data_IF_280251784850
#
_entry.id   IF_280251784850
#
_cell.length_a   1.000
_cell.length_b   1.000
_cell.length_c   1.000
_cell.angle_alpha   90.00
_cell.angle_beta   90.00
_cell.angle_gamma   90.00
#
_symmetry.space_group_name_H-M   'P 1'
#
loop_
_entity.id
_entity.type
_entity.pdbx_description
1 polymer ?
#
# COMPACT_ATOMS: atom_id res chain seq x y z
N UNK A 1 15.41 51.77 43.35
CA UNK A 1 15.61 53.29 43.44
C UNK A 1 17.12 52.86 44.29
N UNK A 2 18.30 53.32 44.12
CA UNK A 2 19.60 53.34 44.57
C UNK A 2 20.69 53.71 43.09
N UNK A 3 21.17 54.46 42.53
CA UNK A 3 21.82 55.11 41.29
C UNK A 3 23.06 55.27 41.44
N UNK A 4 24.47 54.81 40.82
CA UNK A 4 25.80 54.56 40.79
C UNK A 4 26.33 54.71 39.64
N UNK A 5 26.96 56.01 38.99
CA UNK A 5 27.90 55.33 37.55
C UNK A 5 29.00 55.73 37.92
N UNK A 6 29.91 54.88 37.20
CA UNK A 6 31.39 55.19 36.97
C UNK A 6 31.91 54.81 35.62
N UNK A 7 33.21 55.67 34.86
CA UNK A 7 33.18 54.62 33.40
C UNK A 7 34.64 54.57 33.50
N UNK A 8 35.31 53.73 33.08
CA UNK A 8 36.55 53.43 33.27
C UNK A 8 37.06 52.65 31.76
N UNK A 9 37.90 52.59 30.84
CA UNK A 9 38.63 52.02 29.84
C UNK A 9 40.09 51.83 29.94
N UNK A 10 40.58 50.53 29.74
CA UNK A 10 41.56 49.74 29.77
C UNK A 10 42.09 48.42 29.37
N UNK A 11 43.15 47.95 28.61
CA UNK A 11 43.23 46.58 27.98
C UNK A 11 44.43 46.24 28.40
N UNK A 12 44.62 44.83 28.92
CA UNK A 12 45.84 44.12 29.00
C UNK A 12 45.37 42.55 29.45
N UNK A 13 46.23 41.62 28.71
CA UNK A 13 46.01 39.96 28.93
C UNK A 13 47.00 39.58 30.14
N UNK A 14 46.78 38.91 31.27
CA UNK A 14 47.44 37.86 31.71
C UNK A 14 46.82 36.84 32.42
N UNK A 15 47.36 35.77 32.86
CA UNK A 15 46.91 34.39 33.03
C UNK A 15 47.29 34.30 34.82
N UNK A 16 46.27 33.94 35.44
CA UNK A 16 46.04 34.13 36.71
C UNK A 16 44.69 33.59 37.52
N UNK A 17 44.35 32.46 38.18
CA UNK A 17 43.77 31.79 38.82
C UNK A 17 44.21 32.47 40.49
N UNK A 18 42.74 33.29 41.16
CA UNK A 18 42.84 34.31 42.26
C UNK A 18 41.82 34.88 42.50
N UNK A 19 41.14 35.03 43.67
CA UNK A 19 40.32 35.75 44.07
C UNK A 19 40.86 36.97 44.86
N UNK A 20 40.06 38.36 44.08
CA UNK A 20 40.43 39.91 44.01
C UNK A 20 39.43 40.48 43.59
N UNK A 21 38.81 41.26 44.17
CA UNK A 21 38.23 42.23 43.91
C UNK A 21 39.08 43.46 42.98
N UNK A 22 38.65 43.57 41.91
CA UNK A 22 39.14 44.39 41.14
C UNK A 22 38.41 44.77 39.80
N UNK A 23 38.01 45.65 39.50
CA UNK A 23 37.21 46.00 38.34
C UNK A 23 37.73 45.95 36.83
N UNK A 24 37.65 45.06 36.16
CA UNK A 24 38.45 44.66 34.64
C UNK A 24 37.61 44.57 33.83
N UNK A 25 37.61 45.25 32.90
CA UNK A 25 37.10 44.95 31.43
C UNK A 25 37.59 43.64 30.59
N UNK A 26 36.82 42.78 30.83
CA UNK A 26 37.33 41.51 29.89
C UNK A 26 36.27 41.78 28.28
N UNK A 27 36.89 41.69 27.50
CA UNK A 27 37.14 41.71 26.28
C UNK A 27 37.46 39.87 26.64
N UNK A 28 36.21 39.16 26.73
CA UNK A 28 35.89 37.62 25.99
C UNK A 28 35.34 37.59 24.73
N UNK A 29 36.12 37.28 23.68
CA UNK A 29 36.28 36.53 22.61
C UNK A 29 35.51 35.15 22.95
N UNK A 30 34.07 35.09 23.54
CA UNK A 30 34.29 34.02 23.56
C UNK A 30 33.51 33.20 22.30
N UNK A 31 33.91 32.45 21.41
CA UNK A 31 33.45 31.85 20.66
C UNK A 31 32.39 30.97 21.12
N UNK A 32 31.34 30.92 21.02
CA UNK A 32 29.93 30.60 21.62
C UNK A 32 29.45 29.27 20.42
N UNK A 33 29.74 28.35 20.16
CA UNK A 33 29.40 27.49 19.72
C UNK A 33 28.13 27.43 19.60
N UNK A 34 27.42 28.22 18.88
CA UNK A 34 25.38 28.62 19.61
C UNK A 34 25.06 26.60 18.69
N UNK A 35 25.25 26.04 20.19
CA UNK A 35 24.69 24.79 19.79
C UNK A 35 23.00 25.14 19.32
N UNK A 36 22.60 24.83 17.88
CA UNK A 36 21.32 25.29 17.46
C UNK A 36 21.00 23.72 18.20
N UNK A 37 19.93 24.56 18.78
CA UNK A 37 18.47 22.98 19.56
C UNK A 37 18.07 23.05 18.47
N UNK A 38 18.19 22.06 17.80
CA UNK A 38 17.06 21.46 16.83
C UNK A 38 15.97 21.14 17.23
N UNK A 39 15.21 22.29 17.78
CA UNK A 39 13.61 21.41 18.28
C UNK A 39 13.31 20.49 16.72
N UNK A 40 13.59 19.27 17.34
CA UNK A 40 12.73 17.81 16.49
C UNK A 40 11.36 18.24 16.90
N UNK A 41 10.63 18.62 15.63
CA UNK A 41 9.40 18.75 15.52
C UNK A 41 8.49 17.84 16.31
N UNK A 42 6.98 17.35 16.81
CA UNK A 42 6.42 16.37 17.18
C UNK A 42 7.02 14.84 15.92
N UNK A 43 7.25 13.80 16.65
CA UNK A 43 7.52 12.74 15.85
C UNK A 43 6.04 12.66 14.58
N UNK A 44 6.03 12.26 13.10
CA UNK A 44 5.48 12.48 12.13
C UNK A 44 4.75 11.10 12.43
N UNK A 45 3.20 11.44 12.75
CA UNK A 45 2.06 10.14 13.16
C UNK A 45 1.56 9.81 11.72
N UNK A 46 1.04 8.18 11.62
CA UNK A 46 0.19 7.60 10.74
C UNK A 46 -0.77 7.96 10.17
N UNK A 47 -1.17 8.31 9.09
CA UNK A 47 -2.45 8.14 8.60
C UNK A 47 -2.91 7.32 7.60
N UNK A 48 -4.13 6.65 7.77
CA UNK A 48 -5.08 5.87 7.35
C UNK A 48 -5.25 6.25 5.82
N UNK A 49 -5.14 5.64 4.30
CA UNK A 49 -5.69 6.30 3.24
C UNK A 49 -5.88 5.13 2.92
N UNK A 50 -7.08 5.02 2.17
CA UNK A 50 -8.14 4.13 1.65
C UNK A 50 -7.61 4.47 0.21
N UNK A 51 -6.42 3.41 -0.49
CA UNK A 51 -5.71 3.56 -1.51
C UNK A 51 -6.71 3.28 -2.64
N UNK A 52 -7.27 1.83 -2.61
CA UNK A 52 -8.68 1.23 -2.99
C UNK A 52 -9.88 1.41 -2.11
N UNK A 53 -11.03 1.94 -2.60
CA UNK A 53 -11.93 1.30 -2.01
C UNK A 53 -13.24 0.22 -2.04
N UNK A 54 -13.67 -0.50 -1.56
CA UNK A 54 -14.78 -1.55 -1.69
C UNK A 54 -15.39 -1.12 -3.18
N UNK A 55 -15.59 -2.26 -3.97
CA UNK A 55 -16.81 -1.87 -5.18
C UNK A 55 -16.38 -1.31 -6.26
N UNK A 56 -14.49 -1.03 -6.40
CA UNK A 56 -13.86 -0.10 -6.99
C UNK A 56 -14.18 -1.04 -7.98
N UNK A 57 -13.44 0.03 -9.60
CA UNK A 57 -13.61 -0.50 -11.31
C UNK A 57 -12.81 -1.26 -11.32
N UNK A 58 -12.89 -2.14 -12.14
CA UNK A 58 -11.56 -3.15 -12.65
C UNK A 58 -11.88 -3.01 -14.08
N UNK A 59 -10.36 -3.43 -14.69
CA UNK A 59 -10.95 -4.32 -15.92
C UNK A 59 -10.70 -5.88 -15.97
N UNK A 60 -11.51 -6.34 -16.64
CA UNK A 60 -11.47 -7.74 -16.46
C UNK A 60 -11.25 -8.51 -17.61
N UNK A 61 -10.92 -9.53 -17.77
CA UNK A 61 -11.07 -10.63 -18.63
C UNK A 61 -11.48 -12.11 -18.39
N UNK A 62 -11.84 -12.75 -18.76
CA UNK A 62 -12.97 -13.93 -19.03
C UNK A 62 -13.30 -14.73 -20.13
N UNK A 63 -11.85 -14.84 -20.78
CA UNK A 63 -11.86 -16.05 -22.13
C UNK A 63 -11.21 -17.11 -22.12
N UNK A 64 -10.86 -17.54 -20.97
CA UNK A 64 -10.19 -18.76 -20.16
C UNK A 64 -8.76 -18.94 -20.59
N UNK A 65 -8.24 -17.74 -21.24
CA UNK A 65 -6.59 -17.45 -21.50
C UNK A 65 -6.55 -16.14 -21.18
N UNK A 66 -4.87 -16.11 -20.60
CA UNK A 66 -4.28 -14.98 -20.41
C UNK A 66 -3.43 -14.61 -21.16
N UNK A 67 -1.91 -13.77 -21.88
CA UNK A 67 -0.85 -13.16 -22.07
C UNK A 67 -0.01 -13.85 -20.69
N UNK A 68 1.09 -14.44 -20.87
CA UNK A 68 2.22 -14.75 -19.48
C UNK A 68 1.93 -13.24 -18.66
N UNK A 69 2.02 -11.85 -19.34
CA UNK A 69 2.68 -10.72 -18.76
C UNK A 69 1.66 -9.76 -18.31
N UNK A 70 0.21 -10.53 -18.40
CA UNK A 70 -0.64 -9.50 -18.11
C UNK A 70 -0.89 -8.64 -16.67
N UNK A 71 -0.44 -9.44 -15.90
CA UNK A 71 -0.39 -8.60 -14.57
C UNK A 71 0.70 -7.28 -14.45
N UNK A 72 2.08 -7.20 -14.96
CA UNK A 72 2.74 -6.12 -15.93
C UNK A 72 2.34 -4.82 -15.48
N UNK A 73 2.24 -3.44 -14.93
CA UNK A 73 2.46 -2.23 -15.30
C UNK A 73 2.28 -1.88 -16.45
N UNK A 74 2.54 -2.53 -17.33
CA UNK A 74 2.80 -1.62 -19.14
C UNK A 74 2.59 -3.08 -20.18
N UNK A 75 1.63 -3.85 -19.51
CA UNK A 75 0.57 -4.39 -20.26
C UNK A 75 -0.74 -3.72 -20.80
N UNK A 76 -0.32 -4.08 -22.04
CA UNK A 76 -2.12 -3.64 -23.11
C UNK A 76 -3.29 -4.08 -22.79
N UNK A 77 -3.87 -3.33 -21.77
CA UNK A 77 -5.54 -4.23 -21.37
C UNK A 77 -6.48 -3.47 -22.55
N UNK A 78 -6.25 -3.01 -23.37
CA UNK A 78 -7.11 -2.43 -24.10
C UNK A 78 -8.02 -2.83 -24.69
N UNK A 79 -8.27 -4.08 -24.60
CA UNK A 79 -9.57 -4.86 -24.95
C UNK A 79 -10.20 -5.50 -24.33
N UNK A 80 -9.77 -5.25 -22.65
CA UNK A 80 -10.56 -6.04 -21.64
C UNK A 80 -11.51 -5.06 -21.25
N UNK A 81 -12.78 -5.51 -20.61
CA UNK A 81 -14.13 -5.08 -20.40
C UNK A 81 -14.08 -4.36 -19.16
N UNK A 82 -14.40 -4.08 -18.94
CA UNK A 82 -14.61 -3.04 -17.71
C UNK A 82 -16.06 -3.28 -16.76
N UNK A 83 -16.04 -3.22 -15.51
CA UNK A 83 -16.75 -3.61 -14.43
C UNK A 83 -16.62 -2.89 -13.31
N UNK A 84 -18.12 -2.41 -12.29
CA UNK A 84 -17.45 -2.42 -10.83
C UNK A 84 -17.81 -3.71 -9.51
N UNK A 85 -16.87 -3.75 -8.90
CA UNK A 85 -17.09 -4.78 -7.80
C UNK A 85 -18.56 -4.45 -7.00
N UNK A 86 -18.84 -5.77 -6.59
CA UNK A 86 -17.88 -7.12 -7.18
C UNK A 86 -18.48 -7.52 -8.48
N UNK A 87 -17.61 -8.52 -8.57
CA UNK A 87 -17.16 -8.95 -10.27
C UNK A 87 -17.92 -10.47 -9.78
N UNK A 88 -18.05 -11.18 -11.10
CA UNK A 88 -18.72 -12.57 -10.48
C UNK A 88 -19.60 -12.96 -11.35
N UNK A 89 -20.39 -14.00 -10.98
CA UNK A 89 -21.53 -15.01 -11.43
C UNK A 89 -22.30 -15.85 -10.30
N UNK A 90 -23.34 -16.13 -10.86
CA UNK A 90 -23.94 -17.05 -9.64
C UNK A 90 -24.86 -16.12 -8.49
N UNK A 91 -23.75 -14.96 -8.16
CA UNK A 91 -24.86 -14.92 -6.78
C UNK A 91 -25.69 -12.98 -7.16
N UNK A 92 -26.61 -12.57 -6.14
CA UNK A 92 -27.34 -11.45 -6.01
C UNK A 92 -26.77 -10.32 -6.03
N UNK A 93 -25.84 -10.43 -4.97
CA UNK A 93 -24.56 -9.59 -3.81
C UNK A 93 -23.55 -8.91 -5.66
N UNK A 94 -23.41 -10.01 -6.67
CA UNK A 94 -22.75 -9.40 -7.92
C UNK A 94 -22.97 -8.20 -8.47
N UNK A 95 -22.02 -6.96 -8.81
CA UNK A 95 -22.45 -5.96 -9.57
C UNK A 95 -22.26 -6.11 -11.31
N UNK A 96 -21.23 -6.77 -11.37
CA UNK A 96 -20.51 -6.99 -12.38
C UNK A 96 -20.90 -8.48 -13.31
N UNK A 97 -21.61 -8.80 -13.88
CA UNK A 97 -21.67 -10.13 -14.14
C UNK A 97 -20.50 -10.38 -15.27
N UNK A 98 -19.57 -11.74 -15.21
CA UNK A 98 -18.16 -12.10 -16.27
C UNK A 98 -19.15 -13.23 -16.76
N UNK A 99 -18.50 -13.45 -17.91
CA UNK A 99 -19.07 -14.87 -18.85
C UNK A 99 -17.88 -16.03 -18.25
N UNK A 100 -18.42 -17.46 -18.03
CA UNK A 100 -17.71 -18.50 -17.47
C UNK A 100 -17.60 -19.00 -18.71
N UNK A 101 -17.70 -18.51 -19.96
CA UNK A 101 -17.27 -19.30 -21.06
C UNK A 101 -18.47 -19.92 -21.53
N UNK A 102 -18.67 -20.69 -22.75
CA UNK A 102 -19.82 -20.93 -23.48
C UNK A 102 -20.36 -22.53 -22.71
N UNK A 103 -20.03 -23.02 -21.66
CA UNK A 103 -20.35 -24.67 -21.05
C UNK A 103 -20.64 -24.14 -19.48
N UNK A 104 -21.67 -24.67 -19.04
CA UNK A 104 -22.05 -24.20 -17.61
C UNK A 104 -21.30 -25.85 -16.87
N UNK A 105 -21.12 -26.69 -17.69
CA UNK A 105 -20.70 -28.10 -17.44
C UNK A 105 -19.01 -28.37 -17.02
N UNK A 106 -18.41 -26.85 -17.93
CA UNK A 106 -16.89 -26.88 -18.03
C UNK A 106 -16.56 -25.23 -18.13
N UNK A 107 -16.76 -24.63 -17.32
CA UNK A 107 -16.65 -23.41 -17.32
C UNK A 107 -14.96 -22.78 -17.53
N UNK A 108 -14.77 -21.55 -17.67
CA UNK A 108 -13.46 -21.40 -17.70
C UNK A 108 -12.59 -20.96 -16.23
N UNK A 109 -11.98 -21.84 -15.31
CA UNK A 109 -11.52 -21.79 -14.39
C UNK A 109 -11.35 -21.27 -13.59
N UNK A 110 -10.41 -19.61 -14.37
CA UNK A 110 -9.90 -18.01 -14.23
C UNK A 110 -10.68 -17.48 -14.85
N UNK A 111 -11.01 -16.58 -14.02
CA UNK A 111 -10.98 -14.57 -14.42
C UNK A 111 -10.31 -14.04 -13.87
N UNK A 112 -9.67 -13.21 -14.82
CA UNK A 112 -8.62 -12.33 -14.32
C UNK A 112 -9.15 -10.76 -14.29
N UNK A 113 -8.57 -9.72 -13.07
CA UNK A 113 -9.10 -8.61 -13.12
C UNK A 113 -8.18 -7.11 -12.99
N UNK A 114 -8.09 -6.64 -13.22
CA UNK A 114 -6.72 -5.71 -13.29
C UNK A 114 -7.48 -4.26 -12.49
N UNK A 115 -7.00 -2.99 -11.98
CA UNK A 115 -7.40 -1.84 -11.52
C UNK A 115 -6.30 -1.20 -11.19
N UNK A 116 -6.20 0.15 -11.40
CA UNK A 116 -5.08 0.92 -11.21
C UNK A 116 -5.45 1.85 -9.94
N UNK A 117 -4.38 2.22 -9.18
CA UNK A 117 -4.44 3.45 -7.89
C UNK A 117 -3.58 4.32 -7.60
N UNK A 118 -3.86 5.61 -7.19
CA UNK A 118 -2.67 6.44 -7.38
C UNK A 118 -2.33 6.19 -5.34
N UNK A 119 -0.59 6.43 -5.89
CA UNK A 119 -0.11 6.41 -4.57
C UNK A 119 0.61 7.94 -4.54
N UNK A 120 0.69 8.85 -3.41
CA UNK A 120 1.52 10.23 -2.98
C UNK A 120 3.00 9.77 -1.88
N UNK A 121 3.69 9.84 -2.65
CA UNK A 121 4.81 9.83 -1.79
C UNK A 121 5.01 8.41 -1.14
N UNK A 122 5.24 7.70 -1.63
CA UNK A 122 5.39 5.97 -1.16
C UNK A 122 6.24 6.21 -0.14
N UNK A 123 7.37 6.67 -0.42
CA UNK A 123 8.50 6.74 0.80
C UNK A 123 7.86 6.45 1.73
N UNK A 124 6.64 7.23 2.49
CA UNK A 124 6.28 7.67 3.48
C UNK A 124 5.05 6.59 3.67
N UNK A 125 5.03 5.47 3.11
CA UNK A 125 3.95 4.37 3.32
C UNK A 125 4.77 3.58 4.15
N UNK A 126 3.97 3.28 5.50
CA UNK A 126 5.00 2.33 6.19
C UNK A 126 4.30 0.70 6.81
N UNK A 127 3.52 1.00 5.82
CA UNK A 127 2.08 -0.14 5.87
C UNK A 127 1.06 -0.36 4.72
N UNK A 128 0.64 -1.62 3.91
CA UNK A 128 -0.58 -1.74 3.43
C UNK A 128 -0.85 -3.02 3.93
N UNK A 129 -2.37 -3.43 4.24
CA UNK A 129 -3.39 -3.74 3.93
C UNK A 129 -3.91 -4.25 2.70
N UNK A 130 -4.22 -5.18 2.31
CA UNK A 130 -5.27 -5.44 1.12
C UNK A 130 -6.17 -6.37 1.72
N UNK A 131 -7.47 -5.86 1.75
CA UNK A 131 -8.71 -7.41 2.17
C UNK A 131 -9.19 -7.76 0.76
N UNK A 132 -9.29 -9.03 0.91
CA UNK A 132 -9.96 -9.45 -0.67
C UNK A 132 -10.77 -10.03 -0.45
N UNK A 133 -11.62 -10.60 -1.12
CA UNK A 133 -12.95 -11.22 -1.38
C UNK A 133 -12.85 -12.24 -2.62
N UNK A 134 -13.05 -13.71 -2.53
CA UNK A 134 -12.40 -14.22 -3.42
C UNK A 134 -13.34 -15.47 -3.53
N UNK A 135 -13.76 -16.18 -4.15
CA UNK A 135 -14.30 -17.07 -4.53
C UNK A 135 -14.13 -18.25 -5.57
N UNK A 136 -13.23 -19.38 -5.97
CA UNK A 136 -12.61 -19.69 -4.68
C UNK A 136 -11.54 -19.49 -4.24
N UNK A 137 -10.27 -19.18 -4.99
CA UNK A 137 -9.22 -19.04 -4.91
C UNK A 137 -8.56 -17.57 -5.49
N UNK A 138 -7.25 -17.63 -5.08
CA UNK A 138 -6.89 -16.14 -5.73
C UNK A 138 -5.22 -16.29 -5.48
N UNK A 139 -4.58 -15.26 -6.61
CA UNK A 139 -3.18 -14.57 -6.71
C UNK A 139 -3.31 -13.54 -7.12
N UNK A 140 -2.98 -12.75 -6.18
CA UNK A 140 -2.53 -10.86 -6.45
C UNK A 140 -1.36 -10.42 -6.75
N UNK A 141 -1.05 -9.32 -7.52
CA UNK A 141 -0.16 -9.04 -8.00
C UNK A 141 0.10 -7.33 -7.81
N UNK A 142 1.00 -6.92 -7.22
CA UNK A 142 1.11 -5.28 -7.05
C UNK A 142 2.53 -5.39 -8.34
N UNK A 143 1.68 -4.53 -8.87
CA UNK A 143 2.89 -3.88 -10.10
C UNK A 143 3.71 -5.28 -10.69
N UNK A 144 3.15 -6.31 -10.98
CA UNK A 144 3.58 -7.47 -11.44
C UNK A 144 4.77 -8.37 -10.53
N UNK A 145 4.36 -8.18 -9.26
CA UNK A 145 4.71 -8.86 -7.93
C UNK A 145 3.86 -9.75 -7.37
N UNK A 146 3.80 -10.88 -7.16
CA UNK A 146 2.83 -11.68 -6.56
C UNK A 146 3.35 -11.40 -5.03
N UNK A 147 1.89 -10.83 -4.50
CA UNK A 147 2.42 -10.53 -3.35
C UNK A 147 0.93 -11.45 -2.06
N UNK A 148 0.05 -12.23 -3.42
CA UNK A 148 -0.88 -12.38 -2.14
C UNK A 148 -1.29 -14.24 -3.01
N UNK A 149 -1.14 -15.22 -2.50
CA UNK A 149 -1.74 -16.40 -2.68
C UNK A 149 -2.36 -16.62 -1.84
N UNK A 150 -4.16 -17.29 -1.83
CA UNK A 150 -5.05 -17.92 -1.22
C UNK A 150 -5.66 -18.73 -1.69
N UNK A 151 -5.72 -19.75 -0.73
CA UNK A 151 -6.89 -21.37 -1.61
C UNK A 151 -6.19 -21.52 -3.12
N UNK A 152 -4.94 -21.56 -3.17
CA UNK A 152 -4.10 -21.89 -4.23
C UNK A 152 -3.01 -22.78 -3.81
N UNK A 153 -3.06 -23.59 -5.01
CA UNK A 153 -1.66 -24.54 -4.66
C UNK A 153 -0.57 -24.02 -4.53
N UNK A 154 0.28 -24.75 -4.02
CA UNK A 154 2.28 -24.50 -4.28
C UNK A 154 2.50 -24.69 -5.52
N UNK A 155 3.39 -23.80 -6.02
CA UNK A 155 3.89 -24.10 -7.61
C UNK A 155 3.91 -22.92 -8.08
N UNK A 156 4.03 -23.38 -9.69
CA UNK A 156 3.41 -22.33 -10.69
C UNK A 156 1.92 -22.72 -11.02
N UNK A 157 1.03 -21.56 -11.08
CA UNK A 157 -0.24 -21.49 -11.42
C UNK A 157 -0.58 -21.07 -12.85
N UNK A 158 -1.70 -21.92 -13.35
CA UNK A 158 -1.78 -21.57 -14.90
C UNK A 158 -3.42 -21.48 -15.28
N UNK A 159 -3.87 -21.07 -16.21
CA UNK A 159 -5.59 -20.74 -16.07
C UNK A 159 -6.17 -21.71 -15.83
N UNK A 160 -5.72 -23.21 -15.82
CA UNK A 160 -6.17 -24.21 -15.43
C UNK A 160 -6.20 -24.80 -13.74
N UNK A 161 -5.16 -24.30 -13.33
CA UNK A 161 -4.68 -24.69 -12.02
C UNK A 161 -6.05 -24.44 -11.26
N UNK A 162 -6.93 -25.31 -10.30
CA UNK A 162 -8.23 -25.22 -9.51
C UNK A 162 -7.65 -24.73 -8.24
N UNK A 163 -8.34 -24.05 -7.84
CA UNK A 163 -7.84 -23.54 -5.77
C UNK A 163 -7.73 -25.07 -5.04
N UNK A 164 -7.23 -25.31 -4.19
CA UNK A 164 -7.04 -25.84 -3.33
C UNK A 164 -8.92 -26.29 -2.61
N UNK A 165 -9.59 -25.65 -1.82
CA UNK A 165 -10.75 -26.06 -1.53
C UNK A 165 -11.75 -25.36 -1.88
N UNK A 166 -13.32 -25.68 -1.90
CA UNK A 166 -14.41 -25.00 -1.95
C UNK A 166 -14.70 -23.85 -1.08
N UNK A 167 -14.70 -22.29 -1.24
CA UNK A 167 -15.58 -21.77 -0.47
C UNK A 167 -16.98 -21.94 -0.47
N UNK A 168 -17.25 -21.46 0.33
CA UNK A 168 -18.99 -21.87 0.47
C UNK A 168 -19.21 -21.00 1.99
N UNK A 169 -20.95 -20.15 1.58
CA UNK A 169 -21.77 -19.67 2.79
C UNK A 169 -21.07 -18.57 3.20
N UNK A 170 -20.61 -18.02 4.04
CA UNK A 170 -20.52 -16.64 4.57
C UNK A 170 -19.38 -16.30 4.04
N UNK A 171 -18.17 -17.27 3.79
CA UNK A 171 -16.87 -17.32 3.19
C UNK A 171 -17.13 -16.41 1.91
N UNK A 172 -17.75 -16.13 1.06
CA UNK A 172 -18.41 -16.24 -0.15
C UNK A 172 -18.37 -14.76 -0.06
N UNK A 173 -18.52 -13.96 0.82
CA UNK A 173 -18.86 -12.40 0.87
C UNK A 173 -17.66 -11.90 1.99
N UNK A 174 -16.67 -12.72 2.58
CA UNK A 174 -15.74 -12.33 3.63
C UNK A 174 -14.67 -11.66 3.02
N UNK A 175 -14.33 -11.19 3.40
CA UNK A 175 -13.07 -9.93 2.95
C UNK A 175 -11.92 -10.71 3.93
N UNK A 176 -10.88 -11.10 3.30
CA UNK A 176 -9.58 -11.87 3.93
C UNK A 176 -8.09 -10.65 3.79
N UNK A 177 -7.84 -10.23 5.31
CA UNK A 177 -6.83 -9.28 5.21
C UNK A 177 -5.34 -9.65 5.01
N UNK A 178 -4.08 -9.44 4.22
CA UNK A 178 -3.43 -9.96 3.64
C UNK A 178 -1.79 -8.86 3.76
N UNK A 179 -0.73 -9.02 4.31
CA UNK A 179 -0.10 -7.37 4.57
C UNK A 179 0.86 -7.60 3.28
N UNK A 180 0.71 -6.55 2.55
CA UNK A 180 1.45 -6.08 1.45
C UNK A 180 2.70 -5.50 1.75
N UNK A 181 3.75 -6.06 1.31
CA UNK A 181 5.16 -5.21 1.73
C UNK A 181 5.06 -3.67 0.61
N UNK A 182 5.01 -2.40 1.80
CA UNK A 182 5.11 -1.20 0.95
C UNK A 182 5.97 -1.06 -0.04
N UNK A 183 7.35 -1.62 0.06
CA UNK A 183 8.43 -1.36 -0.91
C UNK A 183 7.84 -1.70 -2.25
N UNK A 184 6.95 -2.29 -2.38
CA UNK A 184 6.90 -2.45 -3.87
C UNK A 184 5.90 -1.54 -4.43
N UNK A 185 5.49 -0.19 -3.54
CA UNK A 185 4.39 0.73 -3.84
C UNK A 185 5.91 1.52 -4.64
N UNK A 186 5.27 2.76 -5.94
CA UNK A 186 5.83 3.68 -6.99
C UNK A 186 5.01 4.68 -6.69
N UNK A 187 5.65 6.05 -6.20
CA UNK A 187 4.77 7.39 -6.40
C UNK A 187 4.22 7.57 -7.84
N UNK A 188 2.46 7.95 -8.03
CA UNK A 188 1.70 7.77 -8.98
C UNK A 188 1.43 6.59 -8.96
N UNK A 189 0.85 5.74 -10.34
CA UNK A 189 0.30 4.70 -10.63
C UNK A 189 0.58 3.29 -9.90
N UNK A 190 0.03 2.71 -9.45
CA UNK A 190 0.27 0.86 -8.73
C UNK A 190 -0.86 0.19 -9.73
N UNK A 191 -0.46 -0.88 -9.99
CA UNK A 191 -1.46 -1.75 -10.83
C UNK A 191 -1.71 -3.17 -9.44
N UNK A 192 -2.84 -3.04 -9.02
CA UNK A 192 -3.15 -4.16 -8.76
C UNK A 192 -4.20 -5.17 -9.80
N UNK A 193 -3.34 -6.44 -9.76
CA UNK A 193 -4.10 -7.68 -10.67
C UNK A 193 -4.07 -8.85 -10.12
N UNK A 194 -5.33 -9.10 -9.85
CA UNK A 194 -6.22 -10.54 -9.59
C UNK A 194 -6.53 -11.66 -10.32
N UNK A 195 -6.12 -13.09 -10.67
CA UNK A 195 -6.66 -13.77 -10.76
C UNK A 195 -7.22 -14.75 -9.84
N UNK A 196 -8.64 -15.13 -10.71
CA UNK A 196 -9.63 -15.94 -9.15
C UNK A 196 -9.47 -17.16 -9.89
N UNK A 197 -9.41 -18.29 -9.49
CA UNK A 197 -9.44 -19.72 -9.88
C UNK A 197 -10.66 -20.24 -9.00
N UNK A 198 -11.71 -21.23 -9.95
CA UNK A 198 -12.43 -22.28 -9.42
C UNK A 198 -11.79 -23.43 -8.92
N UNK A 199 -12.39 -23.92 -7.35
CA UNK A 199 -12.25 -25.36 -7.14
C UNK A 199 -12.80 -26.51 -8.17
N UNK A 200 -13.42 -26.20 -9.02
CA UNK A 200 -13.98 -27.10 -10.00
C UNK A 200 -14.70 -26.85 -10.91
N UNK A 201 -14.59 -27.23 -12.34
CA UNK A 201 -15.07 -26.65 -13.77
C UNK A 201 -16.29 -26.45 -14.05
N UNK A 202 -17.66 -27.03 -12.88
CA UNK A 202 -18.97 -26.73 -13.09
C UNK A 202 -19.25 -26.07 -11.61
N UNK A 203 -18.66 -25.22 -11.50
CA UNK A 203 -19.06 -24.32 -9.76
C UNK A 203 -20.36 -23.29 -10.51
N UNK A 204 -20.87 -23.27 -9.37
CA UNK A 204 -22.15 -22.30 -9.66
C UNK A 204 -21.82 -21.01 -9.63
N UNK A 205 -20.73 -20.21 -9.07
CA UNK A 205 -20.67 -18.97 -8.45
C UNK A 205 -18.87 -18.73 -8.83
N UNK A 206 -19.03 -17.39 -8.91
CA UNK A 206 -17.45 -17.04 -8.79
C UNK A 206 -17.88 -14.97 -7.89
N UNK A 207 -16.72 -14.98 -7.19
CA UNK A 207 -16.94 -13.80 -6.47
C UNK A 207 -15.70 -12.57 -6.57
N UNK A 208 -15.89 -12.05 -6.62
CA UNK A 208 -14.50 -10.96 -6.80
C UNK A 208 -14.94 -9.37 -6.12
N UNK A 209 -13.69 -8.93 -5.33
CA UNK A 209 -13.89 -7.48 -4.73
C UNK A 209 -12.35 -7.70 -4.18
N UNK A 210 -11.94 -6.15 -3.80
CA UNK A 210 -10.80 -6.07 -3.07
C UNK A 210 -10.50 -4.34 -2.36
N UNK A 211 -10.39 -4.26 -1.27
CA UNK A 211 -10.12 -2.96 -0.86
C UNK A 211 -8.26 -2.92 -0.75
N UNK A 212 -8.08 -1.65 -0.36
CA UNK A 212 -6.46 -1.00 -0.12
C UNK A 212 -6.23 -0.64 0.97
N UNK A 213 -5.92 -0.48 1.94
CA UNK A 213 -5.64 0.72 2.69
C UNK A 213 -4.13 0.90 3.58
N UNK A 214 -3.14 1.90 2.73
CA UNK A 214 -1.77 2.69 3.53
C UNK A 214 -2.00 3.43 5.10
N UNK A 215 -1.17 2.41 5.26
CA UNK A 215 -0.47 3.71 6.50
C UNK A 215 0.72 4.52 6.22
N UNK A 216 0.53 6.03 5.70
CA UNK A 216 1.33 7.10 5.75
C UNK A 216 2.23 7.94 6.57
N UNK A 217 3.33 8.07 6.63
CA UNK A 217 3.67 9.43 7.87
C UNK A 217 3.31 10.66 7.11
N UNK A 218 2.92 11.34 7.88
CA UNK A 218 2.57 12.79 6.91
C UNK A 218 3.58 13.92 8.13
N UNK A 219 4.49 14.79 6.69
CA UNK A 219 5.29 15.07 7.77
C UNK A 219 5.51 16.55 7.40
#
# INVERSE_FOLDING_TARGET
>A
TGTGTGTGTGTGTGTGTGTGTGTGTSTGTGTGTGGTSSSSGPPPMPVVVLALPEGSGYLYWDKGFTASNWADPGFDDGAWEKGVAPLGYGDPHIKTVVSFGPSQSSKYITTWFRTVFEVKNAPSVIAATLELMRDDGAVVFLNGVEVVRTNMPDGAITADTLASEITQGEEETEFFAFKVDPSLLVDGPNWLAIEVHQSVANSSDLGMDARLTLEQLVF
#
